data_IF_027363042390
#
_entry.id   IF_027363042390
#
_cell.length_a   1.000
_cell.length_b   1.000
_cell.length_c   1.000
_cell.angle_alpha   90.00
_cell.angle_beta   90.00
_cell.angle_gamma   90.00
#
_symmetry.space_group_name_H-M   'P 1'
#
loop_
_entity.id
_entity.type
_entity.pdbx_description
1 polymer ?
#
# COMPACT_ATOMS: atom_id res chain seq x y z
N UNK A 1 -8.94 -15.37 12.97
CA UNK A 1 -7.48 -16.33 13.40
C UNK A 1 -6.54 -14.92 13.71
N UNK A 2 -5.52 -15.63 14.53
CA UNK A 2 -4.37 -14.72 14.46
C UNK A 2 -3.37 -14.38 13.58
N UNK A 3 -2.70 -15.92 13.42
CA UNK A 3 -1.34 -15.58 12.09
C UNK A 3 -2.34 -16.14 10.49
N UNK A 4 -1.81 -15.56 9.58
CA UNK A 4 -2.14 -15.38 8.09
C UNK A 4 -1.53 -17.28 8.14
N UNK A 5 -3.03 -17.71 6.89
CA UNK A 5 -3.06 -19.01 6.02
C UNK A 5 -1.54 -19.58 5.85
N UNK A 6 -1.00 -18.53 5.38
CA UNK A 6 0.41 -18.97 4.79
C UNK A 6 1.35 -19.16 5.55
N UNK A 7 1.21 -18.99 7.32
CA UNK A 7 2.31 -19.48 8.14
C UNK A 7 1.47 -20.46 8.94
N UNK A 8 0.36 -20.98 8.82
CA UNK A 8 -0.01 -22.49 9.03
C UNK A 8 -0.43 -23.74 8.98
N UNK A 9 0.57 -24.30 9.87
CA UNK A 9 1.99 -25.75 9.45
C UNK A 9 0.38 -26.71 9.35
N UNK A 10 -1.04 -26.23 9.92
CA UNK A 10 -1.71 -27.81 9.43
C UNK A 10 -3.01 -26.83 8.03
N UNK A 11 -2.44 -25.81 7.25
CA UNK A 11 -3.14 -25.25 6.26
C UNK A 11 -4.10 -26.09 5.58
N UNK A 12 -3.85 -27.00 5.56
CA UNK A 12 -3.93 -28.09 4.22
C UNK A 12 -5.05 -28.60 5.05
N UNK A 13 -5.09 -29.37 6.19
CA UNK A 13 -6.36 -29.95 7.35
C UNK A 13 -7.25 -28.86 7.07
N UNK A 14 -6.93 -27.77 7.57
CA UNK A 14 -8.16 -26.63 7.77
C UNK A 14 -8.84 -26.30 6.33
N UNK A 15 -8.32 -26.44 5.52
CA UNK A 15 -8.52 -26.27 4.38
C UNK A 15 -9.31 -27.28 3.54
N UNK A 16 -8.87 -28.46 3.81
CA UNK A 16 -10.17 -29.60 4.04
C UNK A 16 -11.24 -29.82 4.84
N UNK A 17 -11.38 -29.17 6.05
CA UNK A 17 -12.24 -29.23 6.40
C UNK A 17 -13.49 -28.50 5.82
N UNK A 18 -12.84 -27.04 5.24
CA UNK A 18 -13.63 -25.92 4.73
C UNK A 18 -14.20 -26.27 3.30
N UNK A 19 -13.63 -27.71 2.73
CA UNK A 19 -13.76 -27.64 1.83
C UNK A 19 -15.37 -27.93 1.05
N UNK A 20 -16.16 -28.29 1.95
CA UNK A 20 -17.49 -28.44 2.18
C UNK A 20 -18.92 -27.26 2.17
N UNK A 21 -17.70 -25.72 2.65
CA UNK A 21 -18.07 -24.82 2.86
C UNK A 21 -18.05 -23.84 1.40
N UNK A 22 -19.24 -23.31 0.70
CA UNK A 22 -18.70 -22.46 -0.36
C UNK A 22 -18.27 -21.31 0.02
N UNK A 23 -18.61 -20.83 1.08
CA UNK A 23 -18.94 -19.13 1.24
C UNK A 23 -17.76 -18.98 2.87
N UNK A 24 -16.84 -19.09 2.50
CA UNK A 24 -15.96 -18.84 3.64
C UNK A 24 -14.65 -17.77 2.87
N UNK A 25 -14.69 -16.95 4.09
CA UNK A 25 -14.11 -15.92 3.68
C UNK A 25 -12.78 -15.79 5.02
N UNK A 26 -11.66 -15.87 5.15
CA UNK A 26 -10.84 -16.01 5.78
C UNK A 26 -10.15 -14.31 6.04
N UNK A 27 -9.88 -14.32 8.07
CA UNK A 27 -9.61 -12.78 8.70
C UNK A 27 -8.19 -13.40 9.58
N UNK A 28 -7.57 -12.69 9.28
CA UNK A 28 -6.43 -13.30 9.93
C UNK A 28 -5.38 -11.17 10.11
N UNK A 29 -4.02 -11.92 11.19
CA UNK A 29 -3.68 -10.92 11.57
C UNK A 29 -1.93 -10.95 11.57
N UNK A 30 -1.52 -10.71 13.31
CA UNK A 30 0.07 -11.09 13.39
C UNK A 30 1.26 -9.80 12.41
N UNK A 31 1.04 -10.25 11.33
CA UNK A 31 2.12 -9.36 10.84
C UNK A 31 2.57 -7.96 10.15
N UNK A 32 1.41 -7.02 11.16
CA UNK A 32 1.24 -5.36 10.82
C UNK A 32 1.46 -4.98 9.50
N UNK A 33 0.67 -5.72 8.94
CA UNK A 33 0.70 -5.49 7.37
C UNK A 33 -0.61 -5.73 6.47
N UNK A 34 -1.34 -5.02 5.83
CA UNK A 34 -2.73 -4.63 5.10
C UNK A 34 -2.13 -6.20 3.81
N UNK A 35 -3.06 -7.23 3.51
CA UNK A 35 -2.89 -8.51 2.46
C UNK A 35 -4.03 -8.46 2.56
N UNK A 36 -4.31 -9.46 1.05
CA UNK A 36 -5.33 -9.48 0.63
C UNK A 36 -4.48 -10.62 -0.18
N UNK A 37 -5.16 -12.02 -0.41
CA UNK A 37 -4.77 -13.59 -0.52
C UNK A 37 -5.82 -14.30 -1.27
N UNK A 38 -5.88 -14.99 -2.04
CA UNK A 38 -6.84 -15.80 -2.62
C UNK A 38 -6.20 -17.44 -2.45
N UNK A 39 -6.64 -18.20 -2.26
CA UNK A 39 -6.96 -19.54 -1.96
C UNK A 39 -7.60 -20.29 -3.08
N UNK A 40 -7.20 -20.95 -4.01
CA UNK A 40 -8.05 -22.05 -4.66
C UNK A 40 -8.49 -22.96 -4.26
N UNK A 41 -9.78 -23.08 -4.52
CA UNK A 41 -10.88 -24.29 -3.78
C UNK A 41 -10.72 -25.57 -5.19
N UNK A 42 -11.19 -26.69 -4.77
CA UNK A 42 -10.85 -28.13 -5.29
C UNK A 42 -11.60 -27.46 -6.99
N UNK A 43 -13.23 -27.02 -6.68
CA UNK A 43 -13.68 -26.99 -8.01
C UNK A 43 -13.33 -25.37 -8.58
N UNK A 44 -12.54 -25.26 -8.79
CA UNK A 44 -12.12 -23.74 -8.72
C UNK A 44 -12.93 -22.29 -8.79
N UNK A 45 -13.13 -21.85 -7.71
CA UNK A 45 -13.42 -20.79 -7.18
C UNK A 45 -12.42 -20.74 -6.10
N UNK A 46 -12.37 -19.50 -5.63
CA UNK A 46 -10.88 -18.80 -4.46
C UNK A 46 -11.59 -18.64 -3.04
N UNK A 47 -11.46 -18.83 -2.25
CA UNK A 47 -11.36 -18.27 -1.24
C UNK A 47 -10.68 -17.14 -0.56
N UNK A 48 -10.96 -15.83 0.07
CA UNK A 48 -10.48 -14.35 -0.43
C UNK A 48 -9.72 -14.81 1.79
N UNK A 49 -8.64 -14.96 1.78
CA UNK A 49 -8.18 -14.02 3.10
C UNK A 49 -7.66 -12.58 2.88
N UNK A 50 -7.99 -11.99 4.31
CA UNK A 50 -7.93 -10.50 3.97
C UNK A 50 -6.65 -10.35 5.59
N UNK A 51 -5.37 -10.62 5.35
CA UNK A 51 -4.58 -9.93 6.85
C UNK A 51 -4.80 -8.66 6.92
N UNK A 52 -6.14 -8.52 8.39
CA UNK A 52 -5.92 -7.20 7.90
C UNK A 52 -5.31 -6.03 9.18
N UNK A 53 -4.01 -6.19 9.06
CA UNK A 53 -2.90 -5.49 9.55
C UNK A 53 -3.28 -5.43 11.02
N UNK A 54 -2.66 -3.73 11.60
CA UNK A 54 -2.92 -3.72 13.21
C UNK A 54 -3.36 -2.59 13.27
N UNK A 55 -4.27 -2.12 13.79
CA UNK A 55 -5.07 -0.78 14.45
C UNK A 55 -4.14 0.09 14.95
N UNK A 56 -2.96 -0.71 15.73
CA UNK A 56 -1.56 0.07 16.37
C UNK A 56 -0.47 0.48 15.11
N UNK A 57 -0.59 0.17 13.83
CA UNK A 57 0.06 0.02 13.14
C UNK A 57 1.52 -0.90 13.47
N UNK A 58 2.91 0.08 13.43
CA UNK A 58 3.70 -0.76 13.67
C UNK A 58 4.05 -0.32 14.69
N UNK A 59 2.92 -1.03 15.77
CA UNK A 59 3.18 -1.28 17.42
C UNK A 59 3.19 -0.03 17.78
N UNK A 60 2.56 1.17 17.47
CA UNK A 60 2.96 2.36 17.99
C UNK A 60 4.45 2.78 17.61
N UNK A 61 4.98 2.62 17.09
CA UNK A 61 6.01 3.42 16.91
C UNK A 61 6.20 3.65 15.40
N UNK A 62 7.48 4.75 16.08
CA UNK A 62 7.64 5.35 14.62
C UNK A 62 7.57 7.13 14.73
N UNK A 63 7.68 8.09 13.70
CA UNK A 63 7.64 9.50 13.45
C UNK A 63 6.19 9.94 14.61
N UNK A 64 6.07 10.84 15.38
CA UNK A 64 5.28 11.45 15.68
C UNK A 64 4.56 12.84 14.60
N UNK A 65 3.15 12.73 15.11
CA UNK A 65 2.71 14.31 14.01
C UNK A 65 2.78 15.08 15.29
N UNK A 66 2.58 16.50 15.17
CA UNK A 66 2.45 17.87 15.57
C UNK A 66 1.45 17.32 16.92
N UNK A 67 1.09 16.55 17.06
CA UNK A 67 0.22 16.08 18.18
C UNK A 67 0.69 15.26 19.00
N UNK A 68 1.74 14.67 19.03
CA UNK A 68 2.70 13.21 19.23
C UNK A 68 2.06 12.13 18.93
N UNK A 69 1.31 11.81 17.87
CA UNK A 69 0.78 10.87 17.73
C UNK A 69 1.45 10.05 16.58
N UNK A 70 1.76 8.63 16.77
CA UNK A 70 3.30 8.07 15.69
C UNK A 70 2.41 7.90 14.56
N UNK A 71 3.04 8.60 13.30
CA UNK A 71 2.55 7.38 12.31
C UNK A 71 2.29 6.24 12.09
N UNK A 72 3.31 5.40 13.00
CA UNK A 72 2.90 3.58 12.69
C UNK A 72 2.63 3.16 11.85
N UNK A 73 3.00 3.58 10.67
CA UNK A 73 3.21 3.12 8.93
C UNK A 73 3.32 2.28 8.92
N UNK A 74 2.50 0.82 8.75
CA UNK A 74 3.13 -0.57 8.23
C UNK A 74 3.80 -0.74 7.46
N UNK A 75 4.46 -2.30 7.72
CA UNK A 75 5.76 -2.09 7.04
C UNK A 75 5.71 -2.71 5.16
N UNK A 76 3.83 -2.55 5.00
CA UNK A 76 3.19 -2.53 3.61
C UNK A 76 3.60 -1.36 3.06
N UNK A 77 3.24 -0.27 3.58
CA UNK A 77 3.54 1.19 3.43
C UNK A 77 1.63 1.68 3.46
N UNK A 78 0.95 0.82 4.35
CA UNK A 78 -0.11 1.37 4.06
C UNK A 78 -0.70 2.22 6.13
N UNK A 79 -0.89 2.71 6.05
CA UNK A 79 -0.93 3.90 7.29
C UNK A 79 -1.27 2.87 8.42
N UNK A 80 -1.61 3.12 9.26
CA UNK A 80 -2.29 2.30 10.46
C UNK A 80 -3.88 2.72 10.47
N UNK A 81 -4.86 1.26 11.10
CA UNK A 81 -6.48 2.13 10.36
C UNK A 81 -7.04 0.34 10.95
N UNK A 82 -8.10 0.36 9.96
CA UNK A 82 -8.98 -0.52 10.49
C UNK A 82 -9.80 -0.93 9.73
N UNK A 83 -10.27 -2.36 9.41
CA UNK A 83 -11.22 -2.83 8.08
C UNK A 83 -12.68 -2.27 8.60
N UNK A 84 -13.67 -2.61 7.75
CA UNK A 84 -14.60 -2.70 7.20
C UNK A 84 -15.68 -4.44 6.34
N UNK A 85 -15.73 -4.97 7.40
CA UNK A 85 -16.59 -5.87 6.23
C UNK A 85 -17.75 -5.63 6.22
N UNK A 86 -18.87 -5.34 5.31
CA UNK A 86 -20.13 -5.37 5.01
C UNK A 86 -20.71 -6.57 4.60
N UNK A 87 -21.10 -7.49 5.03
CA UNK A 87 -22.14 -8.82 4.38
C UNK A 87 -23.11 -8.73 3.48
N UNK A 88 -23.57 -9.16 2.56
CA UNK A 88 -24.37 -9.15 1.89
C UNK A 88 -25.61 -10.12 2.26
N UNK A 89 -26.71 -10.37 1.81
CA UNK A 89 -28.33 -11.38 2.11
C UNK A 89 -27.31 -12.41 1.88
N UNK A 90 -26.45 -12.62 0.51
CA UNK A 90 -26.75 -13.79 -0.31
C UNK A 90 -25.31 -14.12 -0.17
N UNK A 91 -24.67 -13.67 1.34
CA UNK A 91 -22.91 -13.78 1.20
C UNK A 91 -21.65 -13.50 0.74
N UNK A 92 -22.45 -12.83 -0.48
CA UNK A 92 -21.70 -11.34 -0.66
C UNK A 92 -21.07 -10.70 0.33
N UNK A 93 -19.66 -9.67 0.23
CA UNK A 93 -19.73 -8.94 0.96
C UNK A 93 -18.41 -7.87 0.56
N UNK A 94 -18.46 -7.09 0.89
CA UNK A 94 -17.66 -5.96 0.56
C UNK A 94 -16.36 -5.54 1.74
N UNK A 95 -15.76 -4.99 1.60
CA UNK A 95 -13.98 -4.85 2.09
C UNK A 95 -13.44 -3.60 2.31
N UNK A 96 -13.94 -2.27 3.10
CA UNK A 96 -13.16 -0.94 3.22
C UNK A 96 -12.00 -0.56 4.37
N UNK A 97 -11.00 -0.44 3.69
CA UNK A 97 -9.59 0.01 4.84
C UNK A 97 -10.32 1.58 5.01
N UNK A 98 -10.16 1.47 6.63
CA UNK A 98 -10.18 3.12 6.93
C UNK A 98 -8.57 3.50 7.73
N UNK A 99 -7.66 4.26 6.99
CA UNK A 99 -6.57 4.25 7.53
C UNK A 99 -7.24 5.54 9.07
N UNK A 100 -6.84 5.22 10.15
CA UNK A 100 -6.85 6.50 11.14
C UNK A 100 -6.49 8.04 11.19
N UNK A 101 -7.05 8.82 11.28
CA UNK A 101 -6.28 10.27 11.44
C UNK A 101 -6.74 10.59 9.89
N UNK A 102 -7.00 9.96 8.38
CA UNK A 102 -7.25 10.34 7.36
C UNK A 102 -8.66 10.33 6.86
N UNK A 103 -8.96 11.26 6.18
CA UNK A 103 -10.62 10.63 5.48
C UNK A 103 -10.77 9.15 4.93
N UNK A 104 -11.93 8.63 4.75
CA UNK A 104 -12.55 7.56 4.51
C UNK A 104 -12.09 7.27 3.16
N UNK A 105 -11.90 8.23 1.87
CA UNK A 105 -11.44 8.65 0.65
C UNK A 105 -9.99 8.52 0.58
N UNK A 106 -9.15 8.56 1.91
CA UNK A 106 -7.45 8.58 1.90
C UNK A 106 -7.23 6.25 1.78
N UNK A 107 -7.30 6.34 0.35
CA UNK A 107 -7.06 4.73 -0.13
C UNK A 107 -6.14 4.20 -0.32
N UNK A 108 -5.00 4.75 -1.04
CA UNK A 108 -3.76 4.93 -2.00
C UNK A 108 -2.87 6.33 -1.36
N UNK A 109 -1.58 6.10 -1.87
CA UNK A 109 -0.99 6.93 -1.93
C UNK A 109 0.17 7.00 -3.54
N UNK A 110 0.89 7.73 -3.87
CA UNK A 110 1.45 7.87 -4.83
C UNK A 110 2.96 8.31 -4.62
N UNK A 111 4.01 7.98 -5.06
CA UNK A 111 5.42 8.40 -4.94
C UNK A 111 5.69 8.32 -6.38
N UNK A 112 6.00 9.52 -6.27
CA UNK A 112 7.27 9.92 -7.29
C UNK A 112 8.55 10.70 -6.68
N UNK A 113 9.85 9.97 -7.25
CA UNK A 113 10.97 10.68 -7.24
C UNK A 113 10.93 12.14 -7.10
N UNK A 114 10.90 12.91 -6.64
CA UNK A 114 11.35 14.68 -6.86
C UNK A 114 12.49 15.27 -6.74
N UNK A 115 13.15 15.97 -7.70
CA UNK A 115 13.80 16.99 -7.04
C UNK A 115 13.60 17.53 -6.01
N UNK A 116 14.17 17.59 -4.94
CA UNK A 116 14.31 18.75 -3.94
C UNK A 116 15.66 18.40 -3.10
N UNK A 117 16.07 20.15 -3.45
CA UNK A 117 17.35 20.69 -2.87
C UNK A 117 16.86 20.16 -1.39
N UNK A 118 16.12 20.48 -0.88
CA UNK A 118 15.70 20.69 0.76
C UNK A 118 15.38 19.10 1.30
N UNK A 119 15.96 17.83 0.64
CA UNK A 119 15.37 16.39 0.79
C UNK A 119 15.89 15.72 -0.46
N UNK A 120 17.41 15.43 -0.57
CA UNK A 120 17.50 14.64 -1.19
C UNK A 120 17.14 12.93 -1.42
N UNK A 121 16.49 12.32 0.07
CA UNK A 121 16.51 11.36 0.24
C UNK A 121 14.91 10.75 -0.39
N UNK A 122 14.53 12.05 -1.11
CA UNK A 122 13.32 11.68 -2.04
C UNK A 122 13.49 10.42 -3.34
N UNK A 123 14.33 10.63 -3.78
CA UNK A 123 15.63 9.68 -4.53
C UNK A 123 16.01 8.35 -4.39
N UNK A 124 15.50 7.95 -3.60
CA UNK A 124 15.24 6.67 -2.76
C UNK A 124 14.55 5.62 -3.14
N UNK A 125 14.63 4.18 -3.16
CA UNK A 125 16.01 3.80 -4.13
C UNK A 125 16.30 4.02 -4.82
N UNK A 126 17.87 3.60 -5.84
CA UNK A 126 18.49 3.92 -6.81
C UNK A 126 17.92 3.52 -7.70
N UNK A 127 16.76 2.59 -8.13
CA UNK A 127 16.36 2.95 -9.47
C UNK A 127 14.86 3.38 -9.37
N UNK A 128 14.85 4.46 -8.77
CA UNK A 128 13.68 5.25 -8.66
C UNK A 128 14.44 6.79 -10.25
N UNK A 129 14.13 6.24 -11.36
CA UNK A 129 14.45 6.97 -12.28
C UNK A 129 12.49 7.67 -12.37
N UNK A 130 13.37 9.07 -12.91
CA UNK A 130 11.91 9.88 -12.98
C UNK A 130 10.40 9.95 -13.65
N UNK A 131 10.79 8.68 -14.57
CA UNK A 131 9.47 7.78 -15.73
C UNK A 131 9.37 7.14 -14.78
N UNK A 132 8.75 6.53 -13.43
CA UNK A 132 7.90 5.40 -12.50
C UNK A 132 7.61 6.49 -11.51
N UNK A 133 6.17 5.94 -11.63
CA UNK A 133 5.28 6.95 -10.25
C UNK A 133 5.31 4.84 -9.95
N UNK A 134 5.39 5.19 -8.48
CA UNK A 134 4.94 3.68 -7.18
C UNK A 134 3.48 3.89 -6.56
N UNK A 135 2.60 3.41 -6.86
CA UNK A 135 1.28 3.67 -6.56
C UNK A 135 0.61 2.34 -5.39
N UNK A 136 0.62 3.00 -4.03
CA UNK A 136 0.36 1.89 -2.91
C UNK A 136 -0.66 2.06 -2.53
N UNK A 137 -2.06 1.21 -3.18
CA UNK A 137 -3.05 0.96 -2.67
C UNK A 137 -3.49 0.08 -1.22
N UNK A 138 -4.03 0.64 -0.61
CA UNK A 138 -3.42 0.06 1.01
C UNK A 138 -4.27 -1.10 0.92
N UNK A 139 -5.53 -1.61 0.13
CA UNK A 139 -6.80 -3.00 0.26
C UNK A 139 -6.13 -3.50 -1.08
N UNK A 140 -5.49 -3.03 -1.63
CA UNK A 140 -5.47 -3.86 -2.98
C UNK A 140 -4.84 -5.11 -3.18
N UNK A 141 -5.19 -5.73 -4.40
CA UNK A 141 -5.26 -7.11 -4.07
C UNK A 141 -4.56 -8.01 -5.77
N UNK A 142 -4.23 -9.13 -5.85
CA UNK A 142 -4.56 -9.69 -7.41
C UNK A 142 -5.73 -9.45 -8.18
N UNK A 143 -6.87 -8.94 -7.98
CA UNK A 143 -8.21 -8.46 -8.28
C UNK A 143 -8.33 -7.06 -8.48
N UNK A 144 -7.50 -6.16 -7.85
CA UNK A 144 -7.11 -4.74 -8.29
C UNK A 144 -6.86 -4.40 -9.65
N UNK A 145 -7.77 -3.61 -9.94
CA UNK A 145 -7.11 -2.82 -11.22
C UNK A 145 -7.01 -1.27 -11.33
N UNK A 146 -5.67 -0.83 -11.51
CA UNK A 146 -5.20 0.40 -11.34
C UNK A 146 -5.23 0.88 -12.32
N UNK A 147 -5.10 2.66 -12.52
CA UNK A 147 -4.87 3.15 -13.72
C UNK A 147 -4.09 4.48 -13.17
N UNK A 148 -3.75 5.40 -13.98
CA UNK A 148 -3.44 6.62 -13.77
C UNK A 148 -3.79 7.42 -15.23
N UNK A 149 -3.53 8.36 -15.08
CA UNK A 149 -3.33 9.53 -16.02
C UNK A 149 -2.42 10.67 -16.13
N UNK A 150 -1.78 11.09 -17.14
CA UNK A 150 -0.78 12.52 -16.76
C UNK A 150 -1.78 13.67 -17.29
N UNK A 151 -2.16 14.42 -16.19
CA UNK A 151 -2.57 15.69 -17.24
C UNK A 151 -4.29 15.48 -17.38
N UNK A 152 -4.52 15.81 -18.69
CA UNK A 152 -5.40 15.35 -19.57
C UNK A 152 -5.14 14.41 -20.37
N UNK A 153 -4.38 13.56 -20.06
CA UNK A 153 -4.17 12.42 -21.06
C UNK A 153 -4.79 10.99 -21.00
N UNK A 154 -4.63 10.08 -21.88
CA UNK A 154 -5.35 8.88 -21.79
C UNK A 154 -5.09 8.09 -20.54
N UNK A 155 -6.15 7.53 -19.66
CA UNK A 155 -6.09 6.37 -18.96
C UNK A 155 -4.95 5.30 -18.83
N UNK A 156 -4.75 5.18 -18.90
CA UNK A 156 -3.05 4.30 -18.83
C UNK A 156 -3.14 2.89 -17.63
N UNK A 157 -2.77 1.68 -17.95
CA UNK A 157 -2.84 0.73 -16.60
C UNK A 157 -1.24 1.14 -16.06
N UNK A 158 -1.39 1.03 -14.82
CA UNK A 158 -0.14 0.60 -13.64
C UNK A 158 -0.25 -0.64 -13.55
N UNK A 159 0.93 -1.39 -13.45
CA UNK A 159 0.86 -3.01 -12.95
C UNK A 159 1.53 -3.52 -12.17
N UNK A 160 1.31 -4.43 -11.27
CA UNK A 160 1.58 -4.74 -9.64
C UNK A 160 2.98 -5.32 -9.85
N UNK A 161 3.78 -4.59 -8.99
CA UNK A 161 5.28 -4.63 -8.04
C UNK A 161 5.62 -5.28 -7.53
N UNK A 162 6.49 -5.90 -7.03
CA UNK A 162 7.00 -6.26 -5.52
C UNK A 162 8.37 -5.75 -5.31
N UNK A 163 8.18 -4.58 -4.73
CA UNK A 163 9.35 -3.90 -4.00
C UNK A 163 9.09 -3.25 -3.18
N UNK A 164 9.65 -2.97 -2.07
CA UNK A 164 8.89 -2.37 -0.59
C UNK A 164 8.54 -0.73 -1.21
N UNK A 165 8.01 -0.57 0.10
CA UNK A 165 6.82 0.83 -0.46
C UNK A 165 7.78 1.67 -0.28
N UNK A 166 7.96 3.09 -0.76
CA UNK A 166 9.03 3.87 -1.00
C UNK A 166 9.27 5.09 -0.05
N UNK A 167 7.98 4.93 0.59
CA UNK A 167 7.74 5.44 2.01
C UNK A 167 8.62 5.28 3.37
N UNK A 168 7.88 4.10 3.27
CA UNK A 168 8.96 2.76 4.07
C UNK A 168 10.41 2.72 4.43
N UNK A 169 10.59 2.27 3.03
CA UNK A 169 11.87 2.37 2.33
C UNK A 169 12.89 3.25 3.09
N UNK A 170 12.56 4.51 2.82
CA UNK A 170 12.89 6.00 3.23
C UNK A 170 13.11 5.97 4.68
N UNK A 171 12.19 6.01 5.27
CA UNK A 171 11.79 5.80 6.95
C UNK A 171 13.31 5.36 7.41
N UNK A 172 13.35 3.57 6.59
CA UNK A 172 14.22 2.69 7.24
C UNK A 172 15.80 3.67 6.63
N UNK A 173 15.92 4.19 5.83
CA UNK A 173 16.80 4.38 5.28
C UNK A 173 17.57 5.90 6.89
N UNK A 174 16.46 6.72 6.50
CA UNK A 174 16.93 7.82 7.68
C UNK A 174 16.84 6.87 9.06
N UNK A 175 16.68 6.08 9.76
CA UNK A 175 16.69 5.31 10.98
C UNK A 175 18.34 4.28 10.72
N UNK A 176 18.50 4.61 9.93
CA UNK A 176 19.78 3.64 9.57
C UNK A 176 20.99 4.61 9.83
N UNK A 177 20.43 5.84 9.17
CA UNK A 177 21.31 7.16 9.66
C UNK A 177 21.12 8.16 11.14
N UNK A 178 20.34 7.33 11.73
CA UNK A 178 20.01 7.75 12.93
C UNK A 178 19.43 9.56 13.18
N UNK A 179 18.93 9.66 11.65
CA UNK A 179 17.97 10.66 11.66
C UNK A 179 16.45 10.42 11.75
N UNK A 180 15.87 11.03 12.79
CA UNK A 180 14.86 11.26 13.19
C UNK A 180 14.31 12.44 13.05
N UNK A 181 12.94 13.05 12.82
CA UNK A 181 12.48 14.32 12.18
C UNK A 181 11.98 14.85 13.71
N UNK A 182 11.41 14.07 14.61
CA UNK A 182 10.82 14.14 15.87
C UNK A 182 11.87 13.37 16.59
N UNK A 183 12.04 14.44 17.90
CA UNK A 183 12.79 14.02 19.54
C UNK A 183 11.76 12.76 20.07
N UNK A 184 12.33 12.15 20.71
CA UNK A 184 11.72 10.99 21.06
C UNK A 184 11.02 10.16 20.28
N UNK A 185 11.32 9.81 18.71
CA UNK A 185 10.81 8.87 17.68
C UNK A 185 11.05 7.84 18.72
N UNK A 186 10.74 6.47 18.17
CA UNK A 186 11.32 5.65 17.93
C UNK A 186 11.06 4.81 16.71
N UNK A 187 12.35 3.84 16.39
CA UNK A 187 12.49 3.20 15.13
C UNK A 187 11.37 2.31 14.70
N UNK A 188 10.87 2.54 13.27
CA UNK A 188 9.90 1.59 13.02
C UNK A 188 10.50 0.09 13.13
N UNK A 189 9.44 -0.79 13.88
CA UNK A 189 10.24 -2.29 14.14
C UNK A 189 10.04 -2.89 12.39
N UNK A 190 10.90 -3.91 12.22
CA UNK A 190 11.09 -4.69 11.07
C UNK A 190 12.26 -4.38 10.35
N UNK A 191 11.63 -4.30 9.13
CA UNK A 191 12.66 -4.07 7.78
C UNK A 191 11.47 -3.25 6.24
N UNK A 192 12.07 -2.73 5.04
CA UNK A 192 11.42 -2.43 3.93
C UNK A 192 10.99 -3.82 3.50
N UNK A 193 10.19 -4.38 3.43
CA UNK A 193 9.59 -5.58 2.72
C UNK A 193 8.84 -5.54 1.46
N UNK A 194 9.21 -6.42 0.86
CA UNK A 194 8.00 -5.80 -0.23
C UNK A 194 6.33 -5.70 -0.36
N UNK A 195 5.88 -4.93 -0.67
CA UNK A 195 4.25 -4.61 -0.25
C UNK A 195 3.44 -5.39 -1.83
N UNK A 196 2.62 -5.99 -0.57
CA UNK A 196 1.65 -6.60 -1.46
C UNK A 196 0.79 -6.05 -2.46
N UNK A 197 0.68 -4.91 -2.56
CA UNK A 197 -0.37 -4.06 -2.80
C UNK A 197 0.46 -2.91 -3.18
N UNK A 198 1.42 -3.01 -4.07
CA UNK A 198 2.26 -1.72 -4.96
C UNK A 198 1.85 -1.73 -6.35
N UNK A 199 1.84 -1.18 -7.03
CA UNK A 199 1.59 -0.81 -8.61
C UNK A 199 2.95 0.02 -9.20
N UNK A 200 3.41 -0.25 -10.33
CA UNK A 200 4.37 0.72 -10.91
C UNK A 200 3.49 1.24 -12.32
N UNK A 201 3.32 2.79 -12.29
CA UNK A 201 2.65 3.70 -13.80
C UNK A 201 4.33 4.08 -14.29
N UNK A 202 4.17 3.69 -15.21
CA UNK A 202 5.24 4.07 -16.44
C UNK A 202 5.43 5.60 -17.05
N UNK A 203 6.00 6.50 -16.62
CA UNK A 203 5.69 7.57 -16.92
C UNK A 203 6.74 7.89 -18.22
N UNK A 204 5.89 9.30 -19.67
CA UNK A 204 7.27 9.45 -20.21
C UNK A 204 8.75 9.30 -19.82
N UNK A 205 9.09 8.90 -20.93
CA UNK A 205 10.89 9.31 -20.54
C UNK A 205 11.25 11.13 -20.12
N UNK A 206 10.67 12.08 -21.73
CA UNK A 206 10.74 13.23 -21.49
C UNK A 206 9.59 14.04 -21.04
N UNK A 207 9.20 14.24 -20.04
CA UNK A 207 8.17 15.03 -19.25
C UNK A 207 8.73 16.47 -20.08
N UNK A 208 7.71 17.34 -20.31
CA UNK A 208 8.73 18.77 -20.32
C UNK A 208 8.84 19.66 -18.77
N UNK A 209 9.15 20.57 -18.57
CA UNK A 209 9.73 21.42 -17.68
C UNK A 209 8.22 22.16 -17.16
N UNK A 210 8.01 21.78 -16.27
CA UNK A 210 6.98 22.08 -14.96
C UNK A 210 6.48 21.59 -13.84
N UNK A 211 4.85 21.67 -14.60
CA UNK A 211 3.93 20.70 -13.33
C UNK A 211 2.99 20.10 -14.00
N UNK A 212 2.87 18.75 -13.33
CA UNK A 212 2.56 17.38 -14.13
C UNK A 212 1.81 16.91 -12.98
N UNK A 213 0.39 16.45 -13.28
CA UNK A 213 -0.62 15.85 -12.32
C UNK A 213 -1.07 14.77 -12.93
N UNK A 214 -0.45 14.17 -12.02
CA UNK A 214 -0.91 12.39 -12.02
C UNK A 214 -2.37 12.02 -10.96
N UNK A 215 -3.10 11.83 -11.93
CA UNK A 215 -4.94 11.26 -11.25
C UNK A 215 -4.52 9.43 -11.09
N UNK A 216 -5.05 9.24 -10.36
CA UNK A 216 -4.50 7.54 -10.12
C UNK A 216 -6.64 7.16 -9.86
N UNK A 217 -6.88 5.81 -10.37
CA UNK A 217 -7.77 5.40 -9.65
C UNK A 217 -7.58 3.85 -9.83
N UNK A 218 -8.28 3.13 -8.27
CA UNK A 218 -7.82 1.90 -8.05
C UNK A 218 -9.38 1.46 -8.46
N UNK A 219 -9.21 -0.04 -8.44
CA UNK A 219 -11.31 -0.57 -8.15
C UNK A 219 -10.96 -1.81 -8.23
N UNK A 220 -11.74 -2.79 -7.32
CA UNK A 220 -11.83 -4.06 -7.33
C UNK A 220 -13.73 -4.37 -7.23
N UNK A 221 -13.56 -5.73 -7.27
CA UNK A 221 -15.34 -6.45 -6.78
C UNK A 221 -15.56 -6.75 -5.69
N UNK A 222 -14.62 -6.20 -5.13
CA UNK A 222 -14.90 -6.16 -3.40
C UNK A 222 -14.98 -4.84 -2.66
N UNK A 223 -15.94 -3.62 -3.94
CA UNK A 223 -15.82 -2.64 -3.31
C UNK A 223 -15.02 -1.60 -3.10
N UNK A 224 -13.69 -1.80 -3.46
CA UNK A 224 -12.35 -0.51 -3.66
C UNK A 224 -12.70 0.38 -4.78
N UNK A 225 -12.98 1.46 -4.27
CA UNK A 225 -12.95 2.78 -4.68
C UNK A 225 -12.20 3.09 -4.69
N UNK A 226 -11.10 3.67 -5.27
CA UNK A 226 -10.03 5.16 -4.90
C UNK A 226 -9.58 5.91 -6.06
N UNK A 227 -9.67 6.90 -5.59
CA UNK A 227 -8.97 8.29 -6.07
C UNK A 227 -7.67 8.67 -5.66
N UNK A 228 -6.51 9.12 -6.79
CA UNK A 228 -5.58 9.90 -5.50
C UNK A 228 -5.19 11.01 -6.30
N UNK A 229 -4.46 12.01 -6.35
CA UNK A 229 -3.90 13.20 -7.24
C UNK A 229 -2.15 12.60 -6.56
N UNK A 230 -0.96 13.04 -7.61
CA UNK A 230 0.32 13.41 -6.94
C UNK A 230 0.94 14.89 -8.41
N UNK A 231 1.41 15.91 -7.82
CA UNK A 231 1.83 16.55 -8.00
C UNK A 231 3.18 16.34 -9.21
N UNK A 232 3.90 15.81 -9.79
CA UNK A 232 5.09 15.99 -10.16
C UNK A 232 5.49 16.58 -10.76
N UNK A 233 6.96 17.97 -10.10
CA UNK A 233 7.41 18.89 -10.71
C UNK A 233 8.79 18.59 -11.53
N UNK A 234 8.84 18.84 -13.00
CA UNK A 234 10.27 18.38 -13.55
C UNK A 234 10.67 20.06 -13.98
N UNK A 235 11.72 20.22 -13.03
CA UNK A 235 12.67 21.60 -12.73
C UNK A 235 13.57 21.29 -13.82
N UNK A 236 13.52 22.68 -14.79
CA UNK A 236 14.95 23.17 -15.62
C UNK A 236 16.13 22.29 -15.45
N UNK A 237 17.22 21.91 -16.39
CA UNK A 237 18.75 21.23 -15.64
C UNK A 237 19.22 22.59 -15.21
N UNK A 238 19.79 22.20 -13.83
CA UNK A 238 20.62 22.89 -12.74
C UNK A 238 21.50 23.81 -14.00
N UNK A 239 21.80 24.74 -13.69
CA UNK A 239 22.79 25.84 -14.34
C UNK A 239 23.96 25.47 -13.91
N UNK A 240 25.37 25.05 -14.75
CA UNK A 240 26.49 24.86 -14.24
C UNK A 240 27.13 26.14 -13.38
#
# INVERSE_FOLDING_TARGET
MHIPLAEVVNKADLLGVLAQHPNVAFISAHEHRNRREFHAQAHGATWQEVVVGATCGSWWQGEHDIFGIPSALMNCGAPKGYWKLQVGEQGDYLLAYKASQYPATFQLSVWTPEDSEWDPAQNLPADSTRNVALINVFAGSSKTRVEFRLSDGAWQPAYPVAVPDPYVARIYQLQQRRIYPTAKASALAGQAEPSPHLWRARLPDSLPVGTHKIEVRATDPYGLQARAYRVLTVNPPSRP
#
